data_IF_826213592323
#
_entry.id   IF_826213592323
#
_cell.length_a   1.000
_cell.length_b   1.000
_cell.length_c   1.000
_cell.angle_alpha   90.00
_cell.angle_beta   90.00
_cell.angle_gamma   90.00
#
_symmetry.space_group_name_H-M   'P 1'
#
loop_
_entity.id
_entity.type
_entity.pdbx_description
1 polymer ?
#
# COMPACT_ATOMS: atom_id res chain seq x y z
N UNK A 1 10.17 -15.73 37.15
CA UNK A 1 10.46 -14.47 36.66
C UNK A 1 9.43 -13.96 35.81
N UNK A 2 8.52 -13.07 36.40
CA UNK A 2 7.47 -12.49 35.62
C UNK A 2 8.08 -12.31 34.50
N UNK A 3 7.79 -12.17 32.62
CA UNK A 3 7.76 -11.42 31.63
C UNK A 3 7.23 -10.19 31.75
N UNK A 4 8.71 -9.36 31.40
CA UNK A 4 8.05 -7.64 31.39
C UNK A 4 7.23 -7.74 30.00
N UNK A 5 6.58 -6.31 30.18
CA UNK A 5 5.75 -6.22 29.23
C UNK A 5 6.15 -6.08 27.27
N UNK A 6 7.88 -5.56 27.43
CA UNK A 6 8.03 -5.38 26.47
C UNK A 6 8.74 -7.44 25.75
N UNK A 7 8.60 -8.04 26.19
CA UNK A 7 9.12 -9.38 25.71
C UNK A 7 7.22 -9.79 25.34
N UNK A 8 7.00 -9.25 25.81
CA UNK A 8 5.07 -10.12 25.51
C UNK A 8 4.66 -9.29 23.74
N UNK A 9 5.48 -7.92 23.80
CA UNK A 9 5.11 -7.37 22.57
C UNK A 9 6.10 -8.15 21.65
N UNK A 10 7.31 -8.11 22.10
CA UNK A 10 8.74 -8.89 21.12
C UNK A 10 8.62 -10.36 20.50
N UNK A 11 8.29 -10.45 21.74
CA UNK A 11 7.78 -12.39 21.51
C UNK A 11 6.66 -13.08 20.96
N UNK A 12 5.93 -12.70 20.91
CA UNK A 12 4.66 -12.96 20.00
C UNK A 12 3.86 -14.23 20.88
N UNK A 13 3.30 -14.92 19.75
CA UNK A 13 2.85 -15.84 20.42
C UNK A 13 3.58 -17.18 21.20
N UNK A 14 4.67 -16.93 21.32
CA UNK A 14 6.11 -17.77 21.78
C UNK A 14 5.82 -16.85 23.43
N UNK A 15 5.74 -15.92 23.67
CA UNK A 15 5.86 -15.00 24.86
C UNK A 15 4.33 -15.69 25.78
N UNK A 16 3.54 -15.45 24.97
CA UNK A 16 1.95 -15.48 25.39
C UNK A 16 1.94 -17.33 25.51
N UNK A 17 2.44 -18.28 25.20
CA UNK A 17 2.36 -19.78 25.23
C UNK A 17 3.51 -19.82 26.54
N UNK A 18 4.90 -18.85 26.88
CA UNK A 18 5.52 -19.59 27.97
C UNK A 18 4.76 -18.49 29.22
N UNK A 19 4.35 -17.90 29.04
CA UNK A 19 3.41 -17.48 30.32
C UNK A 19 2.09 -18.34 30.48
N UNK A 20 1.16 -19.07 29.70
CA UNK A 20 0.37 -19.93 30.01
C UNK A 20 1.08 -21.26 30.64
N UNK A 21 2.28 -21.48 29.74
CA UNK A 21 2.90 -22.29 30.68
C UNK A 21 3.54 -22.72 31.85
N UNK A 22 3.42 -21.19 32.75
CA UNK A 22 3.90 -20.78 33.66
C UNK A 22 2.64 -21.30 34.80
N UNK A 23 1.66 -21.08 34.41
CA UNK A 23 0.48 -21.62 35.20
C UNK A 23 0.07 -22.41 34.87
N UNK A 24 0.60 -23.98 34.40
CA UNK A 24 0.57 -25.54 34.49
C UNK A 24 0.27 -25.65 35.93
N UNK A 25 -0.31 -26.68 36.71
CA UNK A 25 0.33 -27.17 38.05
C UNK A 25 1.52 -28.09 37.70
N UNK A 26 2.40 -28.42 38.86
CA UNK A 26 3.48 -29.12 38.95
C UNK A 26 3.16 -30.54 39.22
N UNK A 27 1.65 -30.95 39.48
CA UNK A 27 1.76 -32.79 39.33
C UNK A 27 1.19 -33.40 38.81
N UNK A 28 0.51 -32.63 37.84
CA UNK A 28 -0.11 -33.57 36.47
C UNK A 28 0.89 -34.24 35.71
N UNK A 29 0.11 -35.21 35.03
CA UNK A 29 1.10 -36.44 34.69
C UNK A 29 1.69 -35.88 33.07
N UNK A 30 2.22 -36.73 32.96
CA UNK A 30 3.20 -36.24 31.81
C UNK A 30 2.44 -35.92 30.35
N UNK A 31 1.84 -37.27 30.44
CA UNK A 31 1.01 -37.33 28.89
C UNK A 31 0.00 -36.13 29.24
N UNK A 32 -0.90 -35.68 29.73
CA UNK A 32 -1.82 -34.81 29.75
C UNK A 32 -1.05 -33.65 29.83
N UNK A 33 -0.16 -33.16 30.18
CA UNK A 33 0.72 -31.46 30.09
C UNK A 33 1.02 -31.73 28.28
N UNK A 34 1.51 -33.10 27.96
CA UNK A 34 2.00 -33.31 26.36
C UNK A 34 0.93 -32.61 25.40
N UNK A 35 -0.45 -33.18 25.91
CA UNK A 35 -1.62 -33.05 25.46
C UNK A 35 -2.30 -31.99 25.23
N UNK A 36 -2.39 -30.89 26.20
CA UNK A 36 -2.80 -29.73 26.30
C UNK A 36 -1.88 -28.36 25.89
N UNK A 37 -0.68 -28.92 26.26
CA UNK A 37 0.95 -27.74 25.01
C UNK A 37 0.35 -27.90 23.60
N UNK A 38 -0.06 -29.25 22.75
CA UNK A 38 -0.31 -29.42 21.41
C UNK A 38 -1.63 -28.47 21.10
N UNK A 39 -2.46 -28.93 22.27
CA UNK A 39 -3.99 -28.41 21.43
C UNK A 39 -3.46 -26.59 22.07
N UNK A 40 -2.79 -25.97 22.92
CA UNK A 40 -3.04 -24.48 22.51
C UNK A 40 -2.04 -23.98 21.90
N UNK A 41 -0.86 -24.98 21.37
CA UNK A 41 0.15 -24.59 20.33
C UNK A 41 -0.61 -24.33 18.92
N UNK A 42 -1.62 -25.29 18.47
CA UNK A 42 -2.78 -25.51 16.97
C UNK A 42 -3.96 -24.22 17.55
N UNK A 43 -4.41 -24.49 18.89
CA UNK A 43 -5.58 -23.57 19.14
C UNK A 43 -4.85 -22.03 18.76
N UNK A 44 -3.76 -21.47 19.18
CA UNK A 44 -2.81 -20.15 18.96
C UNK A 44 -2.62 -20.12 17.70
N UNK A 45 -2.00 -21.10 17.07
CA UNK A 45 -1.68 -21.11 15.71
C UNK A 45 -2.65 -20.79 14.48
N UNK A 46 -4.03 -21.08 14.79
CA UNK A 46 -5.29 -21.22 13.99
C UNK A 46 -5.69 -19.73 14.32
N UNK A 47 -5.80 -19.27 15.50
CA UNK A 47 -5.55 -17.89 15.78
C UNK A 47 -5.03 -16.69 15.35
N UNK A 48 -4.09 -17.41 15.01
CA UNK A 48 -3.04 -16.27 14.26
C UNK A 48 -3.39 -15.84 13.00
N UNK A 49 -3.34 -16.93 12.59
CA UNK A 49 -4.05 -17.35 11.17
C UNK A 49 -5.23 -16.28 11.00
N UNK A 50 -5.89 -16.84 11.50
CA UNK A 50 -7.55 -15.88 11.29
C UNK A 50 -7.12 -14.32 11.79
N UNK A 51 -6.18 -14.04 12.64
CA UNK A 51 -6.25 -12.72 12.83
C UNK A 51 -5.24 -11.99 11.48
N UNK A 52 -4.22 -12.52 10.98
CA UNK A 52 -3.43 -12.34 9.95
C UNK A 52 -3.99 -12.23 8.75
N UNK A 53 -5.32 -13.11 8.29
CA UNK A 53 -6.45 -13.62 7.63
C UNK A 53 -7.15 -12.23 7.60
N UNK A 54 -7.51 -11.76 8.98
CA UNK A 54 -8.35 -10.47 8.88
C UNK A 54 -7.74 -9.25 8.41
N UNK A 55 -6.58 -9.18 8.91
CA UNK A 55 -5.51 -8.19 8.69
C UNK A 55 -5.40 -7.64 7.19
N UNK A 56 -5.08 -8.72 6.67
CA UNK A 56 -5.20 -8.60 4.71
C UNK A 56 -6.23 -8.46 4.35
N UNK A 57 -7.70 -8.87 4.86
CA UNK A 57 -9.07 -8.63 4.37
C UNK A 57 -8.97 -7.15 4.56
N UNK A 58 -8.57 -6.50 5.98
CA UNK A 58 -8.88 -4.37 6.05
C UNK A 58 -7.81 -4.34 4.73
N UNK A 59 -7.08 -4.67 5.16
CA UNK A 59 -5.58 -4.06 3.97
C UNK A 59 -6.19 -4.41 2.87
N UNK A 60 -6.62 -5.20 2.00
CA UNK A 60 -6.97 -5.37 1.04
C UNK A 60 -8.66 -4.29 0.42
N UNK A 61 -9.41 -4.38 1.30
CA UNK A 61 -10.56 -3.09 1.56
C UNK A 61 -10.09 -2.24 1.43
N UNK A 62 -8.85 -1.43 1.87
CA UNK A 62 -8.39 -0.04 2.01
C UNK A 62 -7.70 -0.24 0.71
N UNK A 63 -6.69 -1.16 0.42
CA UNK A 63 -6.54 -0.66 -0.86
C UNK A 63 -7.07 -0.94 -2.40
N UNK A 64 -8.63 -1.57 -2.32
CA UNK A 64 -9.89 -1.88 -3.10
C UNK A 64 -10.66 -0.41 -3.22
N UNK A 65 -10.29 0.24 -2.16
CA UNK A 65 -11.06 1.74 -1.79
C UNK A 65 -10.77 2.70 -2.99
N UNK A 66 -9.53 2.67 -4.35
CA UNK A 66 -8.91 3.30 -5.23
C UNK A 66 -10.36 2.99 -6.46
N UNK A 67 -11.04 4.18 -6.23
CA UNK A 67 -11.89 4.03 -7.37
C UNK A 67 -11.57 4.51 -8.80
N UNK A 68 -12.02 4.33 -9.76
CA UNK A 68 -11.51 4.47 -11.32
C UNK A 68 -11.31 5.74 -11.47
N UNK A 69 -11.54 6.75 -10.98
CA UNK A 69 -10.80 7.91 -11.50
C UNK A 69 -9.65 8.37 -10.69
N UNK A 70 -9.31 7.52 -9.30
CA UNK A 70 -8.15 7.86 -8.40
C UNK A 70 -6.94 6.97 -9.43
N UNK A 71 -7.06 6.04 -9.75
CA UNK A 71 -6.65 5.14 -10.85
C UNK A 71 -5.98 6.00 -11.81
N UNK A 72 -6.93 6.71 -12.95
CA UNK A 72 -6.90 7.43 -13.75
C UNK A 72 -6.76 8.45 -14.11
N UNK A 73 -6.38 9.45 -12.41
CA UNK A 73 -6.23 11.09 -12.17
C UNK A 73 -4.73 11.58 -12.76
N UNK A 74 -3.87 10.68 -12.98
CA UNK A 74 -2.73 11.58 -13.92
C UNK A 74 -3.11 11.52 -15.19
N UNK A 75 -3.45 10.79 -16.09
CA UNK A 75 -3.54 10.92 -17.39
C UNK A 75 -4.88 11.84 -17.93
N UNK A 76 -6.06 11.99 -16.85
CA UNK A 76 -7.13 12.83 -16.89
C UNK A 76 -6.54 13.76 -16.83
N UNK A 77 -5.80 14.71 -15.83
CA UNK A 77 -5.33 16.10 -15.95
C UNK A 77 -4.74 16.45 -16.82
N UNK A 78 -3.73 15.34 -17.71
CA UNK A 78 -3.02 16.12 -18.88
C UNK A 78 -4.26 16.08 -19.85
N UNK A 79 -5.54 15.66 -20.21
CA UNK A 79 -6.88 15.77 -21.11
C UNK A 79 -6.98 17.30 -20.47
N UNK A 80 -7.76 17.31 -19.14
CA UNK A 80 -8.08 18.58 -19.14
C UNK A 80 -7.59 19.85 -19.43
N UNK A 81 -5.88 20.03 -18.97
CA UNK A 81 -5.01 21.38 -18.88
C UNK A 81 -4.94 21.31 -20.53
N UNK A 82 -5.15 20.01 -21.61
CA UNK A 82 -5.34 20.37 -23.08
C UNK A 82 -6.74 20.89 -23.21
N UNK A 83 -7.32 20.45 -23.04
CA UNK A 83 -9.23 21.06 -23.09
C UNK A 83 -8.84 22.50 -23.05
N UNK A 84 -8.46 22.73 -21.37
CA UNK A 84 -8.52 23.82 -20.94
C UNK A 84 -7.64 25.06 -21.70
N UNK A 85 -6.51 24.64 -22.10
CA UNK A 85 -5.23 25.23 -22.77
C UNK A 85 -6.12 25.74 -24.26
N UNK A 86 -6.86 24.86 -25.11
CA UNK A 86 -7.44 24.76 -26.49
C UNK A 86 -8.57 25.86 -26.55
N UNK A 87 -9.32 25.77 -25.17
CA UNK A 87 -10.78 26.50 -25.33
C UNK A 87 -10.20 27.97 -25.09
N UNK A 88 -9.31 28.42 -23.92
CA UNK A 88 -8.73 29.68 -23.73
C UNK A 88 -7.97 30.11 -25.04
N UNK A 89 -6.97 29.58 -25.53
CA UNK A 89 -6.69 29.98 -27.01
C UNK A 89 -7.37 30.50 -27.74
N UNK A 90 -8.37 29.21 -28.09
CA UNK A 90 -9.26 29.80 -29.59
C UNK A 90 -10.43 30.89 -28.87
N UNK A 91 -10.69 31.27 -27.23
CA UNK A 91 -11.12 32.05 -26.58
C UNK A 91 -9.92 33.65 -26.94
N UNK A 92 -8.88 33.69 -26.59
CA UNK A 92 -8.04 34.65 -26.87
C UNK A 92 -7.97 35.18 -28.43
N UNK A 93 -8.02 34.46 -29.39
CA UNK A 93 -8.17 34.93 -30.70
C UNK A 93 -8.91 35.59 -30.98
N UNK A 94 -10.44 34.74 -30.80
CA UNK A 94 -11.53 35.43 -31.45
C UNK A 94 -12.34 36.43 -30.54
N UNK A 95 -11.96 37.24 -29.58
CA UNK A 95 -12.61 37.85 -29.25
C UNK A 95 -11.79 39.23 -27.75
N UNK A 96 -10.78 38.80 -27.64
CA UNK A 96 -9.52 39.43 -26.52
C UNK A 96 -9.92 39.48 -25.10
N UNK A 97 -11.17 38.39 -24.96
CA UNK A 97 -11.57 38.48 -23.86
C UNK A 97 -11.03 37.60 -22.63
N UNK A 98 -9.89 37.31 -22.85
CA UNK A 98 -8.43 36.30 -22.26
C UNK A 98 -7.39 37.00 -22.58
N UNK A 99 -6.54 37.39 -21.58
CA UNK A 99 -5.22 37.77 -22.29
C UNK A 99 -4.43 36.97 -21.86
N UNK A 100 -3.73 36.60 -23.28
CA UNK A 100 -2.78 35.82 -23.93
C UNK A 100 -1.50 35.59 -22.45
N UNK A 101 -1.22 36.43 -21.75
CA UNK A 101 -0.23 36.04 -20.59
C UNK A 101 -0.96 34.27 -20.05
N UNK A 102 -2.53 34.77 -19.49
CA UNK A 102 -2.85 33.23 -19.08
C UNK A 102 -2.73 31.97 -19.81
N UNK A 103 -2.51 32.16 -21.39
CA UNK A 103 -2.74 30.83 -22.41
C UNK A 103 -1.27 30.33 -21.86
N UNK A 104 -0.23 31.71 -22.10
CA UNK A 104 1.33 31.15 -22.35
C UNK A 104 1.22 30.55 -20.90
N UNK A 105 0.96 31.01 -19.58
CA UNK A 105 0.93 30.19 -18.07
C UNK A 105 0.65 29.15 -18.42
N UNK A 106 -0.67 28.62 -19.25
CA UNK A 106 -1.74 27.30 -19.29
C UNK A 106 -0.47 26.49 -20.02
N UNK A 107 0.00 27.04 -21.20
CA UNK A 107 0.92 26.34 -21.94
C UNK A 107 2.17 25.50 -21.11
N UNK A 108 2.65 26.94 -20.57
CA UNK A 108 3.62 26.15 -20.02
C UNK A 108 3.42 24.98 -18.83
N UNK A 109 2.20 25.22 -17.86
CA UNK A 109 1.66 24.44 -17.36
C UNK A 109 1.53 22.96 -18.04
N UNK A 110 0.89 23.05 -19.00
CA UNK A 110 0.62 21.45 -19.91
C UNK A 110 1.94 21.08 -19.73
N UNK A 111 2.78 21.48 -20.89
CA UNK A 111 4.36 21.07 -21.08
C UNK A 111 4.72 20.52 -20.13
N UNK A 112 4.69 20.84 -19.04
CA UNK A 112 5.45 20.40 -17.82
C UNK A 112 4.80 19.22 -17.26
N UNK A 113 3.39 19.24 -17.05
CA UNK A 113 2.16 18.26 -17.12
C UNK A 113 2.61 16.66 -18.21
N UNK A 114 2.95 16.84 -19.31
CA UNK A 114 3.76 16.21 -20.54
C UNK A 114 4.67 15.58 -20.18
N UNK A 115 5.74 16.35 -19.98
CA UNK A 115 6.61 15.91 -19.16
C UNK A 115 6.76 14.71 -18.30
N UNK A 116 6.07 15.45 -16.73
CA UNK A 116 6.42 14.38 -15.86
C UNK A 116 5.39 13.02 -16.36
N UNK A 117 4.28 12.82 -17.08
CA UNK A 117 3.61 11.83 -17.13
C UNK A 117 4.85 11.07 -18.35
N UNK A 118 5.12 11.26 -19.23
CA UNK A 118 5.92 10.42 -20.12
C UNK A 118 7.30 10.13 -20.05
N UNK A 119 7.92 10.88 -19.38
CA UNK A 119 9.18 10.64 -18.14
C UNK A 119 8.91 9.78 -17.31
N UNK A 120 8.07 9.86 -16.49
CA UNK A 120 8.06 9.43 -15.38
C UNK A 120 7.64 7.49 -15.99
N UNK A 121 6.45 7.34 -17.17
CA UNK A 121 6.58 6.20 -17.67
C UNK A 121 7.37 6.05 -18.30
N UNK A 122 8.31 6.42 -19.02
CA UNK A 122 9.39 5.86 -19.47
C UNK A 122 10.42 5.27 -18.42
N UNK A 123 10.63 5.87 -17.30
CA UNK A 123 11.33 5.53 -16.46
C UNK A 123 10.78 4.26 -15.49
N UNK A 124 9.74 3.99 -15.74
CA UNK A 124 9.15 2.73 -15.25
C UNK A 124 9.76 1.35 -16.18
N UNK A 125 9.45 2.14 -17.57
CA UNK A 125 9.64 1.25 -18.72
C UNK A 125 11.23 0.35 -18.55
N UNK A 126 11.85 1.52 -18.45
CA UNK A 126 13.14 1.42 -18.34
C UNK A 126 13.81 0.46 -17.39
N UNK A 127 13.13 0.76 -16.27
CA UNK A 127 14.18 0.06 -14.55
C UNK A 127 13.28 -0.94 -14.46
N UNK A 128 11.81 -1.96 -15.28
CA UNK A 128 11.54 -2.68 -15.42
C UNK A 128 12.77 -4.15 -16.65
N UNK A 129 13.02 -2.82 -18.06
CA UNK A 129 13.36 -3.80 -18.34
C UNK A 129 14.98 -4.10 -17.76
N UNK A 130 15.91 -3.30 -17.00
CA UNK A 130 16.74 -3.05 -16.29
C UNK A 130 16.69 -4.57 -15.36
N UNK A 131 15.47 -4.20 -14.64
CA UNK A 131 15.46 -5.71 -13.38
C UNK A 131 15.23 -6.60 -14.22
N UNK A 132 14.65 -7.14 -15.46
CA UNK A 132 14.67 -8.33 -16.00
C UNK A 132 16.24 -8.46 -17.02
N UNK A 133 16.95 -7.64 -17.10
CA UNK A 133 18.19 -8.11 -17.75
C UNK A 133 19.13 -8.44 -16.61
N UNK A 134 19.13 -8.27 -15.31
CA UNK A 134 19.59 -8.65 -14.45
C UNK A 134 19.49 -9.43 -13.54
N UNK A 135 18.19 -10.01 -13.95
CA UNK A 135 17.57 -11.42 -13.32
C UNK A 135 18.22 -12.85 -14.53
N UNK A 136 18.32 -12.47 -15.95
CA UNK A 136 18.46 -13.37 -16.39
C UNK A 136 20.51 -13.07 -16.74
N UNK A 137 21.45 -12.42 -16.19
CA UNK A 137 22.84 -12.44 -16.16
C UNK A 137 22.98 -13.43 -15.07
#
# INVERSE_FOLDING_TARGET
MTPVIGDLIQGGVNAALDVVKSYFPPDMPPEEKARLERDLTQALAAHQLTQERERTQRHGADMASDSWLSKNIRPLVLVYLMIAWTVFSVLSISGGMVDAVYVGMLKEMLMAAFGFYFAGRSVEKITAILKERKVRS
#
